data_IF_179052248800
#
_entry.id   IF_179052248800
#
_cell.length_a   1.000
_cell.length_b   1.000
_cell.length_c   1.000
_cell.angle_alpha   90.00
_cell.angle_beta   90.00
_cell.angle_gamma   90.00
#
_symmetry.space_group_name_H-M   'P 1'
#
loop_
_entity.id
_entity.type
_entity.pdbx_description
1 polymer ?
#
# COMPACT_ATOMS: atom_id res chain seq x y z
N UNK A 1 -9.38 4.41 9.40
CA UNK A 1 -8.26 4.61 10.62
C UNK A 1 -7.98 6.98 10.62
N UNK A 2 -6.75 7.08 9.58
CA UNK A 2 -6.77 8.53 9.71
C UNK A 2 -8.38 9.15 8.65
N UNK A 3 -8.88 9.01 7.51
CA UNK A 3 -10.01 9.94 7.53
C UNK A 3 -10.70 9.88 8.53
N UNK A 4 -11.09 8.90 9.58
CA UNK A 4 -11.85 8.49 10.72
C UNK A 4 -11.28 9.31 11.81
N UNK A 5 -9.93 9.55 11.68
CA UNK A 5 -9.41 10.20 12.68
C UNK A 5 -9.75 12.17 12.70
N UNK A 6 -10.08 12.53 11.03
CA UNK A 6 -10.45 14.12 10.89
C UNK A 6 -9.05 14.59 10.01
N UNK A 7 -8.19 13.74 9.44
CA UNK A 7 -7.61 14.03 8.65
C UNK A 7 -8.14 13.65 7.17
N UNK A 8 -7.60 14.69 6.21
CA UNK A 8 -8.50 14.75 4.57
C UNK A 8 -8.03 13.52 3.61
N UNK A 9 -8.76 13.40 2.74
CA UNK A 9 -8.66 12.50 1.92
C UNK A 9 -7.33 12.76 1.44
N UNK A 10 -6.75 13.40 1.03
CA UNK A 10 -5.56 13.78 0.45
C UNK A 10 -4.39 13.80 1.21
N UNK A 11 -4.16 13.82 2.23
CA UNK A 11 -3.57 13.87 3.37
C UNK A 11 -3.03 12.43 3.66
N UNK A 12 -4.05 11.69 3.92
CA UNK A 12 -3.98 10.15 4.12
C UNK A 12 -3.29 9.67 2.88
N UNK A 13 -3.74 9.92 1.83
CA UNK A 13 -3.17 9.29 0.78
C UNK A 13 -1.66 9.89 0.10
N UNK A 14 -1.44 10.89 0.43
CA UNK A 14 -0.04 10.84 0.16
C UNK A 14 0.91 10.65 1.49
N UNK A 15 0.32 10.27 2.66
CA UNK A 15 1.21 9.35 3.47
C UNK A 15 1.16 8.00 4.11
N UNK A 16 -0.20 7.35 2.99
CA UNK A 16 0.06 6.11 2.96
C UNK A 16 0.27 5.23 1.92
N UNK A 17 -0.23 6.05 0.71
CA UNK A 17 0.18 5.05 -0.79
C UNK A 17 1.12 5.76 -1.53
N UNK A 18 1.48 7.18 -1.47
CA UNK A 18 1.90 8.08 -2.07
C UNK A 18 3.65 7.44 -2.04
N UNK A 19 4.08 7.62 -0.53
CA UNK A 19 5.47 7.08 0.13
C UNK A 19 5.64 5.55 0.04
N UNK A 20 4.64 4.73 0.05
CA UNK A 20 5.39 3.16 -0.49
C UNK A 20 6.00 2.85 -1.12
N UNK A 21 5.81 3.33 -2.06
CA UNK A 21 6.88 2.82 -3.32
C UNK A 21 8.43 3.09 -3.05
N UNK A 22 8.80 4.05 -2.29
CA UNK A 22 9.87 4.40 -1.86
C UNK A 22 10.18 4.32 -0.36
N UNK A 23 9.60 3.68 0.28
CA UNK A 23 10.25 2.85 1.62
C UNK A 23 9.78 1.22 0.95
N UNK A 24 9.04 0.60 0.09
CA UNK A 24 9.94 -0.62 -0.71
C UNK A 24 11.17 -0.71 -1.48
N UNK A 25 11.61 0.26 -1.93
CA UNK A 25 12.82 0.55 -2.52
C UNK A 25 13.98 0.35 -1.68
N UNK A 26 13.83 0.83 -0.48
CA UNK A 26 15.04 0.76 0.45
C UNK A 26 15.11 -0.61 1.16
N UNK A 27 14.40 -1.72 1.42
CA UNK A 27 13.88 -2.89 1.65
C UNK A 27 14.71 -3.66 0.57
N UNK A 28 13.94 -3.63 -1.42
CA UNK A 28 14.99 -3.75 -1.82
C UNK A 28 16.50 -3.96 -2.26
N UNK A 29 16.72 -2.59 -1.92
CA UNK A 29 18.72 -2.20 -1.68
C UNK A 29 19.26 -2.58 -0.57
N UNK A 30 18.80 -2.86 0.27
CA UNK A 30 19.53 -3.72 1.92
C UNK A 30 18.82 -4.02 3.00
N UNK A 31 17.58 -4.47 2.38
CA UNK A 31 16.48 -5.81 3.05
C UNK A 31 15.94 -4.40 3.94
N UNK A 32 15.78 -4.69 5.59
CA UNK A 32 15.23 -3.91 6.77
C UNK A 32 16.04 -2.85 7.32
N UNK A 33 17.58 -3.65 6.98
CA UNK A 33 18.80 -3.07 7.61
C UNK A 33 18.47 -1.39 6.80
N UNK A 34 18.54 -1.57 5.70
CA UNK A 34 18.54 -0.06 4.81
C UNK A 34 17.17 0.19 5.04
N UNK A 35 16.13 -0.14 5.19
CA UNK A 35 14.60 0.67 5.64
C UNK A 35 14.97 1.40 6.84
N UNK A 36 15.20 1.18 8.12
CA UNK A 36 15.43 1.17 9.15
C UNK A 36 16.41 2.46 9.35
N UNK A 37 17.56 2.74 8.62
CA UNK A 37 18.61 3.30 8.77
C UNK A 37 18.15 4.69 7.82
N UNK A 38 17.40 4.62 6.85
CA UNK A 38 17.10 5.80 5.99
C UNK A 38 16.42 6.44 6.46
N UNK A 39 14.99 6.10 7.43
CA UNK A 39 13.80 6.62 7.92
C UNK A 39 14.37 6.99 9.26
N UNK A 40 13.63 8.29 9.42
CA UNK A 40 14.21 8.60 11.10
C UNK A 40 13.76 8.03 12.42
N UNK A 41 14.49 8.11 13.50
CA UNK A 41 14.59 7.42 14.67
C UNK A 41 13.19 7.14 15.33
N UNK A 42 12.37 8.51 14.97
CA UNK A 42 11.04 8.80 14.90
C UNK A 42 10.00 7.23 14.35
N UNK A 43 10.27 7.32 13.51
CA UNK A 43 9.29 6.35 12.28
C UNK A 43 10.38 4.74 12.92
N UNK A 44 11.43 4.62 12.33
CA UNK A 44 12.05 3.03 13.36
C UNK A 44 11.55 2.87 14.72
N UNK A 45 10.92 3.74 15.47
CA UNK A 45 10.85 3.64 16.94
C UNK A 45 9.15 3.24 16.94
N UNK A 46 8.40 3.72 16.07
CA UNK A 46 6.76 3.63 15.52
C UNK A 46 6.89 2.24 15.27
N UNK A 47 7.81 1.91 13.85
CA UNK A 47 7.76 1.01 13.26
C UNK A 47 8.14 -0.33 14.51
N UNK A 48 8.90 -0.41 15.32
CA UNK A 48 9.48 -1.65 15.87
C UNK A 48 7.50 -1.83 16.91
N UNK A 49 7.49 -0.51 17.39
CA UNK A 49 6.18 -0.89 18.32
C UNK A 49 5.22 -1.25 17.34
N UNK A 50 4.84 -1.00 16.20
CA UNK A 50 3.55 -1.85 15.23
C UNK A 50 4.28 -3.56 15.37
N UNK A 51 5.67 -3.13 14.60
CA UNK A 51 5.77 -4.74 14.25
C UNK A 51 5.80 -5.64 15.23
N UNK A 52 6.53 -5.25 16.49
CA UNK A 52 6.71 -6.42 17.32
C UNK A 52 4.99 -6.81 17.85
N UNK A 53 4.02 -6.40 18.19
CA UNK A 53 2.65 -6.43 18.12
C UNK A 53 1.85 -7.01 16.74
N UNK A 54 2.28 -6.58 15.47
CA UNK A 54 1.76 -7.18 14.40
C UNK A 54 1.99 -8.85 14.04
N UNK A 55 3.34 -8.82 14.64
CA UNK A 55 3.70 -10.26 14.61
C UNK A 55 2.95 -11.66 14.86
N UNK A 56 2.81 -11.10 16.33
CA UNK A 56 2.07 -12.42 17.02
C UNK A 56 1.06 -12.10 16.91
N UNK A 57 0.08 -10.81 16.19
CA UNK A 57 -1.18 -10.81 16.34
C UNK A 57 -1.41 -11.64 14.86
N UNK A 58 -0.87 -11.91 13.81
CA UNK A 58 -0.92 -12.46 12.33
C UNK A 58 -0.60 -14.16 12.76
N UNK A 59 -0.03 -14.54 13.91
CA UNK A 59 0.30 -15.80 13.99
C UNK A 59 -0.78 -16.94 13.60
N UNK A 60 -1.96 -16.81 14.26
CA UNK A 60 -3.08 -17.95 14.32
C UNK A 60 -3.42 -17.73 12.10
N UNK A 61 -3.63 -16.42 11.99
CA UNK A 61 -3.68 -16.17 10.26
C UNK A 61 -2.99 -16.84 9.55
N UNK A 62 -1.60 -16.65 10.05
CA UNK A 62 -0.56 -17.64 9.10
C UNK A 62 -0.88 -19.11 9.71
N UNK A 63 -1.41 -19.64 10.38
CA UNK A 63 -1.52 -21.09 10.61
C UNK A 63 -2.58 -21.51 9.23
N UNK A 64 -3.64 -20.62 8.98
CA UNK A 64 -4.45 -21.10 8.11
C UNK A 64 -4.31 -21.06 6.54
N UNK A 65 -3.01 -20.61 5.99
CA UNK A 65 -2.61 -20.41 5.02
C UNK A 65 -2.80 -21.51 3.46
N UNK A 66 -3.27 -21.74 2.65
CA UNK A 66 -3.52 -22.26 1.51
C UNK A 66 -2.64 -22.72 0.87
N UNK A 67 -1.95 -23.69 0.08
CA UNK A 67 -1.79 -23.97 -1.23
C UNK A 67 -1.62 -22.98 -2.49
N UNK A 68 -0.81 -21.87 -2.87
CA UNK A 68 -1.45 -20.61 -3.66
C UNK A 68 -1.59 -19.55 -2.54
N UNK A 69 -1.52 -18.94 -1.32
CA UNK A 69 -1.73 -17.99 -0.98
C UNK A 69 -0.30 -16.92 -0.44
N UNK A 70 0.73 -18.09 -0.68
CA UNK A 70 2.28 -17.31 -0.54
C UNK A 70 3.43 -18.74 -1.26
N UNK A 71 4.06 -18.40 -1.79
CA UNK A 71 5.06 -18.63 -2.86
C UNK A 71 4.86 -19.83 -3.58
N UNK A 72 3.93 -20.24 -4.23
CA UNK A 72 3.39 -20.72 -5.45
C UNK A 72 2.53 -19.84 -6.31
N UNK A 73 1.88 -20.29 -7.33
CA UNK A 73 0.88 -19.63 -8.24
C UNK A 73 -0.29 -20.24 -8.13
N UNK A 74 -1.17 -19.54 -8.13
CA UNK A 74 -2.48 -19.58 -8.34
C UNK A 74 -2.61 -19.91 -9.53
N UNK A 75 -2.90 -21.72 -9.83
CA UNK A 75 -3.61 -21.43 -11.39
C UNK A 75 -4.61 -20.56 -12.05
N UNK A 76 -4.37 -20.76 -12.95
CA UNK A 76 -5.31 -19.50 -14.22
C UNK A 76 -6.16 -20.45 -14.64
N UNK A 77 -7.21 -19.73 -14.46
CA UNK A 77 -9.30 -20.25 -14.79
C UNK A 77 -9.83 -19.53 -14.66
N UNK A 78 -10.86 -20.49 -15.54
CA UNK A 78 -12.22 -19.23 -15.33
C UNK A 78 -12.39 -19.25 -13.86
N UNK A 79 -13.21 -18.00 -14.01
CA UNK A 79 -13.79 -17.31 -12.33
C UNK A 79 -14.95 -17.15 -12.68
N UNK A 80 -16.13 -16.95 -11.87
CA UNK A 80 -17.77 -16.26 -12.20
C UNK A 80 -17.06 -14.88 -12.75
N UNK A 81 -17.63 -14.34 -13.32
CA UNK A 81 -17.79 -13.29 -14.45
C UNK A 81 -18.63 -12.39 -13.35
N UNK A 82 -19.73 -12.82 -12.43
CA UNK A 82 -20.11 -11.92 -11.80
C UNK A 82 -19.37 -11.39 -10.19
N UNK A 83 -18.81 -11.76 -9.49
CA UNK A 83 -18.04 -12.10 -8.99
C UNK A 83 -16.13 -11.02 -9.21
N UNK A 84 -15.86 -11.18 -10.63
CA UNK A 84 -15.11 -10.71 -10.77
C UNK A 84 -14.98 -9.07 -11.30
N UNK A 85 -16.31 -9.08 -11.50
CA UNK A 85 -16.80 -7.50 -11.65
C UNK A 85 -16.69 -6.67 -10.47
N UNK A 86 -17.60 -7.70 -9.44
CA UNK A 86 -18.14 -7.05 -8.23
C UNK A 86 -16.70 -6.74 -7.56
N UNK A 87 -15.83 -7.65 -7.23
CA UNK A 87 -14.70 -7.45 -6.89
C UNK A 87 -13.58 -5.90 -7.31
N UNK A 88 -13.40 -6.20 -8.75
CA UNK A 88 -13.18 -5.14 -9.89
C UNK A 88 -13.29 -3.63 -9.01
N UNK A 89 -15.15 -4.03 -9.21
CA UNK A 89 -15.98 -2.34 -9.03
C UNK A 89 -15.64 -2.00 -7.72
N UNK A 90 -15.74 -2.97 -6.49
CA UNK A 90 -15.07 -2.75 -5.19
C UNK A 90 -13.77 -1.74 -4.74
N UNK A 91 -12.69 -2.65 -5.23
CA UNK A 91 -11.39 -1.94 -5.63
C UNK A 91 -11.34 -0.71 -6.24
N UNK A 92 -12.21 -0.12 -7.32
CA UNK A 92 -12.24 0.65 -8.17
C UNK A 92 -12.79 1.87 -7.40
N UNK A 93 -13.42 2.17 -6.66
CA UNK A 93 -14.64 2.01 -6.12
C UNK A 93 -13.78 2.53 -4.41
N UNK A 94 -13.20 2.06 -4.15
CA UNK A 94 -12.35 2.60 -2.65
C UNK A 94 -12.16 3.88 -2.50
N UNK A 95 -12.47 4.77 -1.18
CA UNK A 95 -11.63 6.38 -1.76
C UNK A 95 -10.47 6.14 -1.84
N UNK A 96 -9.47 5.36 -1.56
CA UNK A 96 -7.75 5.56 -1.34
C UNK A 96 -7.58 6.08 -3.29
N UNK A 97 -8.62 5.03 -4.45
CA UNK A 97 -8.18 4.80 -5.65
C UNK A 97 -9.12 5.91 -6.08
N UNK A 98 -10.20 6.31 -5.81
CA UNK A 98 -10.65 8.10 -6.21
C UNK A 98 -9.69 9.02 -5.89
N UNK A 99 -9.28 9.38 -4.71
CA UNK A 99 -8.22 10.38 -4.46
C UNK A 99 -6.91 10.37 -5.48
N UNK A 100 -6.24 8.64 -4.89
CA UNK A 100 -4.98 8.72 -5.93
C UNK A 100 -5.52 8.83 -7.51
N UNK A 101 -6.22 8.90 -8.01
CA UNK A 101 -6.94 8.98 -9.57
C UNK A 101 -6.57 10.41 -9.69
N UNK A 102 -7.23 11.24 -8.83
CA UNK A 102 -7.03 12.71 -8.70
C UNK A 102 -5.77 12.71 -8.63
N UNK A 103 -5.26 12.78 -7.79
CA UNK A 103 -3.90 13.29 -7.30
C UNK A 103 -2.97 13.01 -8.14
N UNK A 104 -3.06 11.79 -8.81
CA UNK A 104 -2.09 11.35 -9.76
C UNK A 104 -2.22 11.90 -11.41
N UNK A 105 -3.58 12.50 -11.60
CA UNK A 105 -3.98 13.31 -13.02
C UNK A 105 -3.12 14.56 -12.47
N UNK A 106 -3.54 15.26 -11.24
CA UNK A 106 -2.66 16.49 -11.16
C UNK A 106 -1.18 16.44 -11.62
N UNK A 107 -0.59 15.84 -10.79
CA UNK A 107 0.70 15.99 -11.06
C UNK A 107 1.42 15.41 -12.34
N UNK A 108 0.53 14.63 -12.74
CA UNK A 108 0.83 14.76 -14.54
C UNK A 108 0.54 15.33 -15.27
N UNK A 109 -0.63 16.45 -15.14
CA UNK A 109 -0.71 17.44 -15.71
C UNK A 109 0.43 18.40 -15.56
N UNK A 110 0.35 18.60 -14.35
CA UNK A 110 2.15 19.42 -13.96
C UNK A 110 3.19 19.15 -14.36
N UNK A 111 3.36 18.02 -14.39
CA UNK A 111 4.80 17.62 -15.38
C UNK A 111 5.09 17.85 -16.53
N UNK A 112 3.50 17.74 -17.40
CA UNK A 112 3.13 17.71 -18.61
C UNK A 112 3.72 19.51 -18.76
N UNK A 113 3.24 20.26 -18.19
CA UNK A 113 3.48 22.15 -18.10
C UNK A 113 4.42 22.24 -18.10
N UNK A 114 5.18 21.68 -17.10
CA UNK A 114 7.17 22.13 -16.86
C UNK A 114 7.85 22.14 -18.10
N UNK A 115 7.73 20.95 -18.69
CA UNK A 115 8.52 20.39 -19.82
C UNK A 115 8.07 21.17 -21.12
N UNK A 116 6.86 21.96 -20.95
CA UNK A 116 6.58 22.36 -21.73
C UNK A 116 6.93 24.43 -22.23
N UNK A 117 7.48 24.80 -20.79
CA UNK A 117 8.33 26.03 -20.96
C UNK A 117 10.17 25.77 -21.25
#
# INVERSE_FOLDING_TARGET
PMVDSGLTEEAAYYVAQHELPLIANTIARKRLYEMNVVISDTAEYGNYLFSYACVPLLKPFMAELQPGDLGSAIPEGAVDNAQLRDVNDAIRSHAIELVGKKLRGYMTDMKRIAVAG
#
